data_IF_755655323879
#
_entry.id   IF_755655323879
#
_cell.length_a   1.000
_cell.length_b   1.000
_cell.length_c   1.000
_cell.angle_alpha   90.00
_cell.angle_beta   90.00
_cell.angle_gamma   90.00
#
_symmetry.space_group_name_H-M   'P 1'
#
loop_
_entity.id
_entity.type
_entity.pdbx_description
1 polymer ?
#
# COMPACT_ATOMS: atom_id res chain seq x y z
N UNK A 1 27.58 2.60 -6.44
CA UNK A 1 27.44 2.22 -5.12
C UNK A 1 25.85 2.30 -5.25
N UNK A 2 25.54 1.25 -4.98
CA UNK A 2 23.68 1.00 -4.58
C UNK A 2 24.02 1.94 -2.86
N UNK A 3 22.82 3.07 -2.94
CA UNK A 3 22.78 3.53 -1.65
C UNK A 3 21.47 2.50 -1.02
N UNK A 4 22.14 2.02 -0.28
CA UNK A 4 21.29 0.91 0.71
C UNK A 4 20.15 1.85 0.98
N UNK A 5 18.76 1.67 0.34
CA UNK A 5 17.33 2.08 0.98
C UNK A 5 17.09 1.99 2.34
N UNK A 6 17.06 3.36 2.82
CA UNK A 6 16.68 3.38 4.50
C UNK A 6 15.69 3.15 4.52
N UNK A 7 14.94 2.31 5.32
CA UNK A 7 13.68 1.63 5.70
C UNK A 7 12.44 2.43 5.78
N UNK A 8 11.86 2.79 5.03
CA UNK A 8 10.77 4.50 5.58
C UNK A 8 10.62 4.18 6.99
N UNK A 9 10.01 5.12 7.91
CA UNK A 9 9.73 5.12 9.32
C UNK A 9 8.52 6.10 9.47
N UNK A 10 7.47 5.59 9.11
CA UNK A 10 6.03 6.66 9.26
C UNK A 10 5.86 7.08 10.18
N UNK A 11 5.18 8.36 10.49
CA UNK A 11 4.79 8.23 12.08
C UNK A 11 3.31 7.90 11.88
N UNK A 12 2.74 7.91 10.67
CA UNK A 12 1.59 6.56 10.42
C UNK A 12 1.37 6.31 9.15
N UNK A 13 0.44 5.11 8.60
CA UNK A 13 0.05 4.69 7.47
C UNK A 13 -1.37 4.72 7.65
N UNK A 14 -1.64 5.96 6.76
CA UNK A 14 -3.54 5.67 6.34
C UNK A 14 -3.34 5.14 4.77
N UNK A 15 -4.21 4.04 4.77
CA UNK A 15 -4.65 3.22 3.88
C UNK A 15 -5.76 3.58 3.31
N UNK A 16 -6.15 2.99 1.90
CA UNK A 16 -7.72 3.42 1.56
C UNK A 16 -8.00 1.69 1.03
N UNK A 17 -9.24 1.42 1.85
CA UNK A 17 -9.72 0.60 0.92
C UNK A 17 -10.85 0.42 0.38
N UNK A 18 -10.60 -0.75 -0.97
CA UNK A 18 -11.47 -0.63 -2.07
C UNK A 18 -11.66 0.81 -2.93
N UNK A 19 -10.24 0.82 -3.25
CA UNK A 19 -10.47 2.28 -4.10
C UNK A 19 -10.23 1.89 -5.70
N UNK A 20 -10.44 0.77 -6.23
CA UNK A 20 -10.76 -0.11 -7.80
C UNK A 20 -11.90 -0.99 -7.54
N UNK A 21 -13.07 -0.46 -8.34
CA UNK A 21 -13.86 -0.85 -8.84
C UNK A 21 -13.90 -2.35 -8.97
N UNK A 22 -13.11 -3.28 -9.54
CA UNK A 22 -12.84 -4.28 -9.86
C UNK A 22 -12.84 -5.04 -8.69
N UNK A 23 -11.70 -4.74 -8.20
CA UNK A 23 -11.47 -4.99 -6.97
C UNK A 23 -12.27 -5.25 -5.36
N UNK A 24 -13.00 -3.90 -5.62
CA UNK A 24 -14.35 -4.21 -4.56
C UNK A 24 -15.35 -5.14 -4.77
N UNK A 25 -15.24 -5.76 -6.03
CA UNK A 25 -16.77 -6.52 -6.81
C UNK A 25 -16.06 -7.95 -6.33
N UNK A 26 -14.50 -8.32 -6.78
CA UNK A 26 -13.90 -9.30 -6.58
C UNK A 26 -13.93 -9.81 -5.34
N UNK A 27 -14.25 -9.12 -4.17
CA UNK A 27 -14.78 -9.47 -2.57
C UNK A 27 -15.80 -9.67 -2.34
N UNK A 28 -16.41 -9.06 -3.69
CA UNK A 28 -18.29 -8.98 -3.09
C UNK A 28 -18.71 -7.85 -2.52
N UNK A 29 -18.21 -6.51 -2.61
CA UNK A 29 -18.52 -5.69 -1.68
C UNK A 29 -18.82 -4.73 -2.68
N UNK A 30 -19.49 -3.26 -2.00
CA UNK A 30 -20.19 -2.62 -3.16
C UNK A 30 -18.85 -1.31 -2.94
N UNK A 31 -19.05 -0.85 -4.15
CA UNK A 31 -18.24 0.04 -4.60
C UNK A 31 -18.39 1.58 -3.50
N UNK A 32 -17.57 2.44 -2.78
CA UNK A 32 -18.02 2.88 -1.70
C UNK A 32 -18.33 4.41 -2.00
N UNK A 33 -19.22 5.36 -1.92
CA UNK A 33 -19.37 6.91 -2.16
C UNK A 33 -18.39 7.47 -1.75
N UNK A 34 -17.71 7.35 -0.66
CA UNK A 34 -16.37 7.73 -0.39
C UNK A 34 -15.41 6.76 0.09
N UNK A 35 -13.98 7.47 0.24
CA UNK A 35 -12.84 6.85 1.20
C UNK A 35 -13.47 6.14 2.07
N UNK A 36 -12.87 5.06 2.06
CA UNK A 36 -12.31 3.70 3.05
C UNK A 36 -11.21 4.02 3.56
N UNK A 37 -10.90 4.50 4.82
CA UNK A 37 -9.79 4.50 5.78
C UNK A 37 -9.43 3.57 6.54
N UNK A 38 -8.49 3.52 6.85
CA UNK A 38 -7.90 2.17 7.60
C UNK A 38 -6.92 2.91 8.23
N UNK A 39 -5.79 2.34 9.40
CA UNK A 39 -4.43 2.51 9.84
C UNK A 39 -3.82 1.57 10.09
N UNK A 40 -2.46 1.09 9.35
CA UNK A 40 -1.30 0.23 9.83
C UNK A 40 -0.23 0.94 10.87
N UNK A 41 0.13 0.26 11.62
CA UNK A 41 0.89 0.41 12.97
C UNK A 41 2.23 1.26 11.88
N UNK A 42 3.08 1.89 12.46
CA UNK A 42 4.40 1.74 11.92
C UNK A 42 5.35 0.75 11.86
N UNK A 43 5.02 0.11 12.82
CA UNK A 43 5.94 -1.49 13.09
C UNK A 43 5.70 -2.49 12.43
N UNK A 44 4.52 -2.44 11.26
CA UNK A 44 4.19 -3.32 10.15
C UNK A 44 5.19 -2.73 9.25
N UNK A 45 6.08 -1.65 9.36
CA UNK A 45 6.84 -1.68 7.94
C UNK A 45 8.26 -2.66 7.65
N UNK A 46 8.19 -3.12 6.76
CA UNK A 46 10.02 -3.72 6.04
C UNK A 46 9.98 -3.24 5.15
N UNK A 47 11.56 -3.04 4.85
CA UNK A 47 12.01 -2.60 3.65
C UNK A 47 12.15 -4.09 2.41
N UNK A 48 12.91 -3.53 1.40
CA UNK A 48 13.21 -4.79 0.26
C UNK A 48 13.33 -5.54 0.80
N UNK A 49 13.78 -6.91 0.83
CA UNK A 49 14.73 -7.75 1.04
C UNK A 49 14.01 -8.34 2.13
N UNK A 50 13.20 -8.20 3.34
CA UNK A 50 12.77 -8.22 4.39
C UNK A 50 11.92 -9.63 4.24
N UNK A 51 11.22 -10.29 4.79
CA UNK A 51 10.71 -11.29 4.86
C UNK A 51 8.95 -11.10 5.53
N UNK A 52 8.16 -11.03 4.98
CA UNK A 52 7.27 -11.28 5.47
C UNK A 52 6.66 -12.57 5.73
N UNK A 53 6.24 -12.39 7.24
CA UNK A 53 6.22 -13.00 8.05
C UNK A 53 4.88 -13.90 8.63
N UNK A 54 4.35 -15.07 7.82
CA UNK A 54 3.14 -15.06 7.88
C UNK A 54 2.91 -15.46 9.46
N UNK A 55 1.51 -14.68 9.81
CA UNK A 55 1.11 -15.16 11.73
C UNK A 55 0.22 -16.62 11.49
N UNK A 56 0.21 -17.02 12.77
CA UNK A 56 -0.11 -18.53 13.57
C UNK A 56 -1.72 -17.81 13.59
N UNK A 57 -1.81 -17.39 14.11
CA UNK A 57 -3.35 -16.38 13.93
C UNK A 57 -4.31 -16.71 12.75
N UNK A 58 -3.93 -16.52 11.34
CA UNK A 58 -4.14 -16.38 10.37
C UNK A 58 -3.50 -18.06 9.68
N UNK A 59 -4.68 -17.90 8.66
CA UNK A 59 -4.93 -18.93 7.42
C UNK A 59 -4.94 -18.47 6.36
N UNK A 60 -5.30 -17.49 6.10
CA UNK A 60 -5.74 -16.96 4.76
C UNK A 60 -4.91 -15.11 5.23
N UNK A 61 -3.46 -15.44 4.26
CA UNK A 61 -2.79 -14.01 4.22
C UNK A 61 -2.72 -14.03 2.45
N UNK A 62 -2.90 -12.79 2.67
CA UNK A 62 -3.18 -12.20 1.02
C UNK A 62 -1.94 -11.04 0.43
N UNK A 63 -1.57 -11.19 -0.44
CA UNK A 63 -0.72 -10.18 -0.92
C UNK A 63 -1.78 -8.41 -1.53
N UNK A 64 -1.48 -7.40 -1.34
CA UNK A 64 -2.39 -6.37 -2.24
C UNK A 64 -1.27 -5.35 -2.52
N UNK A 65 -0.89 -5.13 -3.85
CA UNK A 65 0.32 -4.39 -4.24
C UNK A 65 -0.55 -3.14 -4.50
N UNK A 66 0.34 -2.43 -4.35
CA UNK A 66 -0.11 -0.73 -3.91
C UNK A 66 0.58 0.54 -4.50
N UNK A 67 0.04 1.87 -4.62
CA UNK A 67 1.21 2.85 -5.26
C UNK A 67 0.66 3.33 -3.40
N UNK A 68 1.96 3.52 -3.25
CA UNK A 68 2.14 4.32 -1.58
C UNK A 68 2.25 5.71 -1.70
N UNK A 69 1.78 7.30 -1.34
CA UNK A 69 2.72 8.03 -1.73
C UNK A 69 3.36 8.79 -0.41
N UNK A 70 4.64 8.84 0.07
CA UNK A 70 4.90 9.65 1.12
C UNK A 70 4.56 11.01 0.81
N UNK A 71 4.78 11.53 2.11
CA UNK A 71 5.10 13.22 2.91
C UNK A 71 5.83 13.60 3.16
N UNK A 72 6.41 14.68 2.28
CA UNK A 72 7.26 15.81 2.51
C UNK A 72 7.17 16.86 3.27
N UNK A 73 6.18 17.39 3.34
CA UNK A 73 5.40 18.22 3.98
C UNK A 73 4.42 18.22 5.08
N UNK A 74 3.89 19.09 5.91
CA UNK A 74 2.81 19.00 6.41
C UNK A 74 1.79 19.35 6.04
N UNK A 75 0.93 18.36 5.80
CA UNK A 75 -0.82 18.58 4.89
C UNK A 75 -1.98 18.77 5.65
N UNK A 76 -2.41 19.48 5.99
CA UNK A 76 -3.76 19.66 6.85
C UNK A 76 -4.69 20.46 6.18
N UNK A 77 -6.14 19.82 6.12
CA UNK A 77 -7.34 20.57 5.55
C UNK A 77 -6.58 21.29 4.08
N UNK A 78 -5.93 20.69 3.33
CA UNK A 78 -5.73 21.35 1.83
C UNK A 78 -6.79 21.30 0.88
N UNK A 79 -6.96 21.69 -0.30
CA UNK A 79 -7.70 21.54 -1.50
C UNK A 79 -6.86 20.92 -2.21
N UNK A 80 -7.85 20.07 -2.87
CA UNK A 80 -7.26 18.88 -4.31
C UNK A 80 -5.93 19.58 -4.78
N UNK A 81 -6.27 20.72 -5.64
CA UNK A 81 -5.22 21.29 -6.65
C UNK A 81 -3.68 21.59 -5.30
N UNK A 82 -3.96 21.79 -4.50
CA UNK A 82 -2.16 21.53 -3.61
C UNK A 82 -2.20 20.90 -3.09
N UNK A 83 -2.59 19.31 -2.91
CA UNK A 83 -2.32 18.55 -1.75
C UNK A 83 -1.14 17.74 -2.66
N UNK A 84 -0.34 17.42 -3.87
CA UNK A 84 0.62 17.24 -4.82
C UNK A 84 2.01 18.08 -3.93
N UNK A 85 1.61 19.25 -3.76
CA UNK A 85 2.88 19.78 -3.32
C UNK A 85 3.30 19.82 -2.20
N UNK A 86 2.35 18.47 -1.21
CA UNK A 86 3.14 18.13 -0.12
C UNK A 86 4.08 16.29 -0.11
N UNK A 87 3.92 16.25 -1.57
CA UNK A 87 3.89 14.94 -1.57
C UNK A 87 5.97 14.55 -1.80
N UNK A 88 6.50 13.86 -1.51
CA UNK A 88 7.79 14.11 -1.31
C UNK A 88 8.28 12.50 -2.78
N UNK A 89 7.21 11.92 -2.35
CA UNK A 89 6.95 11.24 -3.53
C UNK A 89 6.42 10.03 -3.30
N UNK A 90 6.42 8.72 -4.99
CA UNK A 90 5.95 7.83 -4.61
C UNK A 90 6.81 5.91 -4.16
N UNK A 91 6.52 5.62 -3.78
CA UNK A 91 6.73 4.24 -3.43
C UNK A 91 6.00 3.14 -3.87
N UNK A 92 6.33 1.96 -3.70
CA UNK A 92 5.59 0.13 -4.17
C UNK A 92 5.54 0.05 -2.42
N UNK A 93 4.15 -0.25 -2.40
CA UNK A 93 3.60 -0.94 -1.04
C UNK A 93 2.91 -2.03 -1.21
N UNK A 94 2.81 -2.97 -0.39
CA UNK A 94 2.21 -4.53 -0.35
C UNK A 94 1.50 -4.09 1.09
N UNK A 95 0.27 -4.28 1.03
CA UNK A 95 -0.82 -3.80 2.35
C UNK A 95 -1.03 -5.37 2.50
N UNK A 96 -0.42 -6.03 3.14
CA UNK A 96 -0.39 -7.61 3.55
C UNK A 96 -1.80 -7.59 4.59
N UNK A 97 -2.71 -8.40 4.22
CA UNK A 97 -4.27 -8.71 4.92
C UNK A 97 -4.15 -10.29 5.25
N UNK A 98 -4.62 -10.28 6.43
CA UNK A 98 -5.28 -11.54 7.40
C UNK A 98 -6.31 -11.54 6.85
N UNK A 99 -6.86 -12.14 5.91
CA UNK A 99 -8.43 -12.04 5.11
C UNK A 99 -9.46 -12.84 5.71
N UNK A 100 -8.93 -14.03 6.57
CA UNK A 100 -10.08 -14.50 7.34
C UNK A 100 -10.06 -13.31 8.51
N UNK A 101 -9.33 -13.00 9.48
CA UNK A 101 -9.01 -11.96 10.26
C UNK A 101 -9.89 -10.87 10.02
N UNK A 102 -9.69 -10.20 8.71
CA UNK A 102 -10.39 -9.38 8.11
C UNK A 102 -11.78 -9.07 8.12
N UNK A 103 -12.65 -10.56 7.45
CA UNK A 103 -13.90 -10.73 7.73
C UNK A 103 -14.33 -11.05 8.98
N UNK A 104 -13.77 -11.67 10.19
CA UNK A 104 -14.41 -11.55 11.53
C UNK A 104 -14.20 -10.61 12.27
N UNK A 105 -13.39 -9.73 11.79
CA UNK A 105 -13.13 -8.59 13.03
C UNK A 105 -14.05 -7.30 12.35
N UNK A 106 -14.56 -6.53 13.10
CA UNK A 106 -15.56 -5.52 12.45
C UNK A 106 -14.40 -4.12 12.31
N UNK A 107 -13.43 -4.36 13.22
CA UNK A 107 -12.06 -3.45 12.82
C UNK A 107 -10.80 -4.10 12.45
N UNK A 108 -10.43 -3.23 11.12
CA UNK A 108 -9.56 -4.03 10.32
C UNK A 108 -7.94 -4.06 11.28
N UNK A 109 -7.95 -3.63 12.35
CA UNK A 109 -6.37 -3.13 13.07
C UNK A 109 -5.46 -4.69 13.17
N UNK A 110 -6.30 -5.84 13.46
CA UNK A 110 -5.40 -7.07 13.57
C UNK A 110 -5.48 -7.37 12.07
N UNK A 111 -5.53 -7.47 11.41
CA UNK A 111 -6.45 -7.91 9.94
C UNK A 111 -5.02 -7.65 9.47
N UNK A 112 -4.77 -6.35 9.34
CA UNK A 112 -3.58 -5.13 8.59
C UNK A 112 -2.37 -4.80 9.65
N UNK A 113 -2.61 -5.22 11.08
CA UNK A 113 -1.67 -4.86 11.50
C UNK A 113 -0.51 -5.27 12.10
N UNK A 114 -0.26 -6.77 11.69
CA UNK A 114 1.24 -7.56 12.13
C UNK A 114 2.27 -7.07 11.92
N UNK A 115 3.00 -7.44 12.33
CA UNK A 115 4.42 -7.23 12.21
C UNK A 115 5.14 -7.27 10.25
N UNK A 116 5.63 -6.76 9.79
CA UNK A 116 6.17 -7.27 8.27
C UNK A 116 4.45 -7.37 7.72
N UNK A 117 3.80 -6.77 7.81
CA UNK A 117 2.14 -6.60 7.00
C UNK A 117 2.10 -5.32 6.12
N UNK A 118 3.41 -4.24 6.10
CA UNK A 118 3.42 -3.17 5.13
C UNK A 118 4.75 -3.41 4.55
N UNK A 119 5.77 -4.07 3.77
CA UNK A 119 6.34 -4.02 2.83
C UNK A 119 6.28 -2.54 2.27
N UNK A 120 7.60 -2.06 2.09
CA UNK A 120 7.62 -0.54 1.37
C UNK A 120 8.81 -0.36 1.49
N UNK A 121 9.25 -0.27 -0.39
CA UNK A 121 10.23 0.32 -0.82
C UNK A 121 10.38 0.60 -2.44
N UNK A 122 11.48 0.12 -3.54
CA UNK A 122 12.80 0.21 -2.66
C UNK A 122 13.36 1.23 -2.47
N UNK A 123 12.64 2.84 -2.99
CA UNK A 123 12.81 4.19 -2.81
C UNK A 123 11.98 5.09 -3.19
N UNK A 124 11.78 6.24 -2.01
CA UNK A 124 10.98 7.11 -2.21
C UNK A 124 11.14 7.98 -3.82
N UNK A 125 10.49 7.64 -4.87
CA UNK A 125 10.90 8.53 -6.28
C UNK A 125 10.22 9.82 -6.23
N UNK A 126 10.54 10.77 -6.33
CA UNK A 126 9.46 12.36 -6.85
C UNK A 126 9.33 12.44 -7.74
N UNK A 127 7.83 12.94 -7.70
CA UNK A 127 6.84 13.18 -8.85
C UNK A 127 7.38 13.68 -9.99
N UNK A 128 8.58 14.44 -9.96
CA UNK A 128 8.92 15.04 -10.97
C UNK A 128 9.94 14.37 -11.98
N UNK A 129 10.74 13.07 -11.53
CA UNK A 129 11.26 11.78 -12.11
C UNK A 129 10.15 10.85 -12.81
N UNK A 130 8.84 10.87 -12.31
CA UNK A 130 7.97 9.87 -12.81
C UNK A 130 6.99 10.29 -14.25
N UNK A 131 6.68 9.73 -14.73
CA UNK A 131 5.44 10.00 -16.10
C UNK A 131 4.72 10.75 -15.17
N UNK A 132 3.38 11.29 -15.74
CA UNK A 132 2.16 11.81 -15.31
C UNK A 132 1.61 10.93 -14.41
N UNK A 133 0.50 11.13 -13.70
CA UNK A 133 0.19 10.41 -12.16
C UNK A 133 -0.92 8.97 -13.01
N UNK A 134 -1.38 9.68 -14.32
CA UNK A 134 -2.67 8.75 -14.64
C UNK A 134 -2.30 8.20 -15.74
N UNK A 135 -0.85 7.68 -15.84
CA UNK A 135 0.03 7.24 -16.66
C UNK A 135 0.62 5.84 -15.88
N UNK A 136 0.75 6.12 -14.95
CA UNK A 136 1.41 5.38 -13.93
C UNK A 136 0.18 4.03 -13.20
N UNK A 137 1.14 2.69 -13.24
CA UNK A 137 0.05 1.23 -12.84
C UNK A 137 1.27 0.91 -11.87
N UNK A 138 0.51 -0.34 -11.36
CA UNK A 138 1.01 -1.25 -10.17
C UNK A 138 0.81 -2.24 -10.93
N UNK A 139 1.62 -3.34 -10.78
CA UNK A 139 1.51 -4.69 -11.06
C UNK A 139 2.45 -5.59 -9.35
N UNK A 140 1.45 -6.33 -9.09
CA UNK A 140 2.08 -7.74 -8.68
C UNK A 140 2.37 -9.08 -9.00
N UNK A 141 3.19 -9.52 -9.04
CA UNK A 141 3.88 -10.59 -9.22
C UNK A 141 4.12 -11.67 -7.56
N UNK A 142 3.57 -12.95 -7.61
CA UNK A 142 4.21 -14.19 -6.73
C UNK A 142 4.81 -14.80 -7.74
N UNK A 143 5.76 -15.56 -7.46
CA UNK A 143 6.48 -16.50 -7.83
C UNK A 143 6.80 -16.18 -9.47
N UNK A 144 7.20 -14.80 -9.61
CA UNK A 144 7.36 -14.36 -10.96
C UNK A 144 6.10 -14.57 -11.90
N UNK A 145 4.93 -14.94 -11.22
CA UNK A 145 3.47 -14.93 -11.78
C UNK A 145 2.95 -13.67 -11.86
N UNK A 146 2.45 -13.04 -12.85
CA UNK A 146 1.60 -11.94 -12.76
C UNK A 146 -0.09 -12.01 -11.85
N UNK A 147 -0.45 -11.48 -10.87
CA UNK A 147 -1.60 -11.63 -10.36
C UNK A 147 -2.57 -10.30 -9.93
N UNK A 148 -2.04 -9.20 -9.88
CA UNK A 148 -2.64 -8.00 -10.13
C UNK A 148 -1.88 -6.83 -10.84
N UNK A 149 -2.67 -6.61 -11.25
CA UNK A 149 -1.99 -4.88 -12.73
C UNK A 149 -3.25 -4.05 -12.57
N UNK A 150 -2.78 -3.21 -11.97
CA UNK A 150 -3.88 -1.41 -12.09
C UNK A 150 -2.96 -0.09 -12.50
N UNK A 151 -3.96 0.87 -12.83
CA UNK A 151 -3.52 2.25 -13.31
C UNK A 151 -4.29 3.07 -12.29
N UNK A 152 -3.34 4.15 -12.23
CA UNK A 152 -3.87 4.98 -11.30
C UNK A 152 -5.10 5.57 -11.81
N UNK A 153 -5.30 5.54 -13.19
CA UNK A 153 -6.53 6.28 -13.64
C UNK A 153 -7.92 5.57 -13.58
N UNK A 154 -7.36 4.12 -13.26
CA UNK A 154 -8.57 3.17 -12.35
C UNK A 154 -9.35 3.49 -11.17
N UNK A 155 -8.39 4.06 -10.47
CA UNK A 155 -8.87 4.42 -8.97
C UNK A 155 -10.16 5.14 -9.01
N UNK A 156 -10.75 4.66 -7.90
CA UNK A 156 -12.58 5.43 -7.72
C UNK A 156 -12.23 6.85 -7.67
N UNK A 157 -10.98 6.88 -6.10
CA UNK A 157 -10.53 8.20 -5.60
C UNK A 157 -9.08 8.84 -6.38
N UNK A 158 -8.76 9.38 -6.64
CA UNK A 158 -7.70 9.69 -6.99
C UNK A 158 -6.39 10.49 -6.06
N UNK A 159 -5.47 10.38 -6.60
CA UNK A 159 -4.30 10.57 -5.16
C UNK A 159 -4.47 11.97 -4.98
N UNK A 160 -4.74 12.85 -5.68
CA UNK A 160 -4.73 14.59 -5.15
C UNK A 160 -6.09 14.26 -4.44
N UNK A 161 -7.37 13.80 -4.42
CA UNK A 161 -8.54 13.94 -4.05
C UNK A 161 -8.37 12.99 -2.32
N UNK A 162 -7.66 12.12 -2.43
CA UNK A 162 -7.30 11.11 -1.08
C UNK A 162 -6.51 12.07 -0.44
N UNK A 163 -5.55 12.43 -1.16
CA UNK A 163 -4.70 13.59 0.46
C UNK A 163 -5.72 14.53 0.81
N UNK A 164 -6.12 15.52 -0.04
CA UNK A 164 -7.32 15.93 0.62
C UNK A 164 -8.35 15.65 1.27
N UNK A 165 -8.58 14.70 1.09
CA UNK A 165 -9.78 14.29 1.86
C UNK A 165 -9.09 13.81 3.20
N UNK A 166 -8.64 12.62 3.09
CA UNK A 166 -7.28 12.37 4.50
C UNK A 166 -7.15 13.49 4.98
N UNK A 167 -6.52 15.09 4.90
CA UNK A 167 -5.99 15.94 5.51
C UNK A 167 -6.88 16.66 6.18
N UNK A 168 -8.18 16.84 5.53
CA UNK A 168 -9.53 16.74 6.29
C UNK A 168 -9.99 16.33 7.29
N UNK A 169 -9.35 15.18 7.44
CA UNK A 169 -9.94 14.28 8.90
C UNK A 169 -8.59 14.25 9.64
N UNK A 170 -7.06 13.85 9.55
CA UNK A 170 -6.49 14.15 10.12
C UNK A 170 -4.93 15.30 9.59
N UNK A 171 -4.25 15.42 10.55
CA UNK A 171 -2.85 16.20 10.20
C UNK A 171 -2.24 14.80 8.98
N UNK A 172 -1.84 15.17 7.63
CA UNK A 172 -0.25 14.18 7.44
C UNK A 172 1.16 15.03 7.81
N UNK A 173 1.59 14.24 8.13
CA UNK A 173 2.96 14.53 8.69
C UNK A 173 4.07 14.50 7.67
N UNK A 174 5.16 14.80 7.47
CA UNK A 174 6.53 14.35 6.82
C UNK A 174 7.03 13.23 7.29
N UNK A 175 7.00 12.44 6.16
CA UNK A 175 7.68 10.99 6.43
C UNK A 175 5.98 10.01 6.44
N UNK A 176 4.82 10.32 6.70
CA UNK A 176 3.49 9.62 6.70
C UNK A 176 3.53 8.96 5.28
N UNK A 177 3.19 7.62 5.75
CA UNK A 177 2.74 6.93 4.33
C UNK A 177 0.86 6.58 3.80
N UNK A 178 0.45 7.06 2.54
CA UNK A 178 -0.92 6.67 2.23
C UNK A 178 -0.38 5.35 0.90
N UNK A 179 -1.52 4.59 1.43
CA UNK A 179 -1.29 3.44 1.12
C UNK A 179 -2.80 3.30 -0.24
N UNK A 180 -2.72 3.60 -1.52
CA UNK A 180 -3.59 4.30 -2.55
C UNK A 180 -5.23 3.14 -2.79
N UNK A 181 -4.20 2.19 -2.48
CA UNK A 181 -5.62 0.74 -2.79
C UNK A 181 -5.13 -0.06 -3.34
N UNK A 182 -5.23 -1.05 -3.76
CA UNK A 182 -5.12 -2.45 -4.18
C UNK A 182 -6.18 -2.49 -5.86
N UNK A 183 -5.32 -3.16 -6.73
CA UNK A 183 -6.33 -3.39 -8.05
C UNK A 183 -7.06 -4.67 -7.68
N UNK A 184 -7.74 -5.17 -8.59
CA UNK A 184 -8.44 -7.07 -8.52
C UNK A 184 -6.92 -7.67 -8.67
N UNK A 185 -6.89 -9.23 -8.36
CA UNK A 185 -6.05 -9.78 -9.11
C UNK A 185 -5.24 -10.28 -7.27
N UNK A 186 -6.21 -10.24 -5.89
CA UNK A 186 -5.62 -10.49 -4.78
C UNK A 186 -5.11 -11.58 -4.33
N UNK A 187 -4.69 -12.59 -3.66
CA UNK A 187 -4.64 -13.85 -3.66
C UNK A 187 -3.82 -13.97 -2.06
N UNK A 188 -3.61 -15.83 -2.11
CA UNK A 188 -2.88 -16.39 -0.83
C UNK A 188 -1.35 -15.92 -0.96
N UNK A 189 -0.52 -16.02 -0.04
CA UNK A 189 0.50 -16.06 0.11
C UNK A 189 1.04 -17.05 1.40
N UNK A 190 1.95 -18.30 0.81
CA UNK A 190 2.54 -19.65 1.77
C UNK A 190 3.61 -19.47 1.55
N UNK A 191 4.26 -19.92 2.97
CA UNK A 191 5.62 -19.78 3.14
C UNK A 191 6.49 -20.82 1.84
N UNK A 192 7.50 -19.67 2.08
CA UNK A 192 8.27 -20.27 0.06
C UNK A 192 8.24 -19.01 -0.67
N UNK A 193 6.92 -18.54 -0.95
CA UNK A 193 6.72 -17.35 -1.64
C UNK A 193 7.68 -16.20 -2.13
N UNK A 194 7.51 -15.30 -3.13
CA UNK A 194 8.54 -14.51 -3.08
C UNK A 194 7.09 -13.32 -3.86
N UNK A 195 7.01 -12.56 -3.23
CA UNK A 195 5.97 -11.49 -3.58
C UNK A 195 6.84 -9.87 -4.70
N UNK A 196 6.37 -9.24 -5.24
CA UNK A 196 7.32 -8.45 -6.09
C UNK A 196 6.05 -7.47 -6.57
N UNK A 197 5.84 -6.31 -6.01
CA UNK A 197 5.69 -5.22 -6.35
C UNK A 197 6.27 -3.97 -7.04
N UNK A 198 5.52 -3.65 -8.16
CA UNK A 198 6.61 -2.95 -9.43
C UNK A 198 5.65 -1.95 -9.65
N UNK A 199 6.08 -0.81 -9.39
CA UNK A 199 5.68 0.81 -10.08
C UNK A 199 6.57 1.22 -11.10
N UNK A 200 6.54 0.96 -12.41
CA UNK A 200 7.55 1.30 -13.89
C UNK A 200 7.87 2.90 -12.86
N UNK A 201 9.12 2.97 -13.16
CA UNK A 201 10.10 4.24 -12.71
C UNK A 201 9.94 4.38 -11.11
N UNK A 202 9.41 3.86 -10.52
CA UNK A 202 10.02 3.60 -9.21
C UNK A 202 11.11 2.44 -8.66
N UNK A 203 10.33 1.20 -9.49
CA UNK A 203 11.39 -0.17 -9.33
C UNK A 203 10.18 -0.95 -8.39
N UNK A 204 11.53 -2.31 -8.13
CA UNK A 204 10.53 -3.17 -7.71
C UNK A 204 10.86 -3.47 -6.43
N UNK A 205 9.68 -3.75 -5.35
CA UNK A 205 9.85 -3.77 -3.76
C UNK A 205 9.62 -5.77 -3.78
N UNK A 206 10.43 -6.41 -3.46
CA UNK A 206 10.77 -8.09 -3.62
C UNK A 206 10.41 -8.30 -2.21
N UNK A 207 9.86 -9.33 -1.67
CA UNK A 207 9.97 -9.62 -0.59
C UNK A 207 9.66 -11.31 -0.18
N UNK A 208 10.31 -12.01 0.49
CA UNK A 208 10.22 -13.55 0.50
C UNK A 208 8.85 -13.49 1.90
N UNK A 209 8.32 -14.88 1.79
CA UNK A 209 7.23 -15.39 2.58
C UNK A 209 8.03 -16.59 3.33
N UNK A 210 7.89 -16.00 4.67
CA UNK A 210 8.43 -17.34 5.76
C UNK A 210 7.12 -17.34 6.28
N UNK A 211 7.08 -18.79 7.14
CA UNK A 211 5.86 -19.60 7.88
C UNK A 211 5.74 -18.88 9.58
N UNK A 212 5.38 -18.83 10.09
CA UNK A 212 5.47 -18.48 11.57
C UNK A 212 6.50 -18.48 12.35
N UNK A 213 6.86 -17.51 13.00
CA UNK A 213 8.18 -17.89 14.25
C UNK A 213 8.01 -18.85 15.52
N UNK A 214 9.01 -19.94 16.10
CA UNK A 214 8.57 -20.62 16.40
C UNK A 214 8.74 -19.88 17.98
#
# INVERSE_FOLDING_TARGET
MSERAVPLKPGKIVCVGRNYAEHAKELGNVVPDRPLLFLKPPSAVVGPDAAIVLPRESSQVEHEGEIGVVLGRRLQKAREDDALDAVAGLVCVNDVTARDLQKADTQWTRAKGFDTFCPAGPAVVPLDRLPPLHELEVVCRVNGQERQHGHVRDMIFGIPFLLAYISGIMTLEPGDLVATGSPSGVGPLAAGDVVEVEIPGVGVLRNAVRGPEV
#
